data_IF_305571302531
#
_entry.id   IF_305571302531
#
_cell.length_a   1.000
_cell.length_b   1.000
_cell.length_c   1.000
_cell.angle_alpha   90.00
_cell.angle_beta   90.00
_cell.angle_gamma   90.00
#
_symmetry.space_group_name_H-M   'P 1'
#
loop_
_entity.id
_entity.type
_entity.pdbx_description
1 polymer ?
#
# COMPACT_ATOMS: atom_id res chain seq x y z
N UNK A 1 1.56 -28.14 -16.52
CA UNK A 1 2.58 -27.62 -14.66
C UNK A 1 2.26 -25.82 -14.65
N UNK A 2 2.17 -25.54 -13.67
CA UNK A 2 1.89 -24.19 -13.01
C UNK A 2 2.94 -23.90 -13.40
N UNK A 3 3.12 -22.63 -13.83
CA UNK A 3 4.60 -21.97 -13.87
C UNK A 3 4.94 -21.21 -12.30
N UNK A 4 5.93 -21.52 -11.32
CA UNK A 4 6.91 -20.98 -10.46
C UNK A 4 6.72 -19.85 -10.04
N UNK A 5 7.53 -18.75 -11.32
CA UNK A 5 7.58 -17.83 -11.32
C UNK A 5 6.47 -17.33 -11.46
N UNK A 6 5.24 -17.43 -11.99
CA UNK A 6 3.82 -16.78 -12.00
C UNK A 6 3.49 -16.90 -10.71
N UNK A 7 3.53 -18.27 -10.36
CA UNK A 7 2.79 -18.50 -8.29
C UNK A 7 3.54 -17.98 -7.41
N UNK A 8 4.78 -17.27 -7.65
CA UNK A 8 5.37 -16.70 -6.71
C UNK A 8 4.81 -14.92 -6.56
N UNK A 9 4.74 -14.90 -8.22
CA UNK A 9 4.69 -13.37 -8.17
C UNK A 9 2.95 -13.18 -7.56
N UNK A 10 1.99 -14.30 -7.72
CA UNK A 10 0.98 -13.71 -6.88
C UNK A 10 1.24 -13.87 -5.39
N UNK A 11 2.04 -14.42 -4.68
CA UNK A 11 1.92 -14.28 -3.60
C UNK A 11 2.82 -13.23 -3.18
N UNK A 12 3.75 -12.53 -3.76
CA UNK A 12 4.26 -11.16 -3.67
C UNK A 12 3.27 -10.12 -3.88
N UNK A 13 2.49 -10.22 -4.85
CA UNK A 13 1.35 -9.05 -5.06
C UNK A 13 0.65 -9.16 -3.58
N UNK A 14 -0.18 -10.23 -3.02
CA UNK A 14 -0.51 -10.26 -1.67
C UNK A 14 0.34 -9.64 -0.43
N UNK A 15 1.81 -10.51 -0.61
CA UNK A 15 2.27 -10.14 0.50
C UNK A 15 2.61 -8.45 0.04
N UNK A 16 3.05 -7.61 -0.81
CA UNK A 16 3.19 -6.29 -0.78
C UNK A 16 1.85 -5.41 -0.80
N UNK A 17 0.73 -5.66 -1.14
CA UNK A 17 -0.70 -5.19 -0.38
C UNK A 17 -0.35 -5.39 0.94
N UNK A 18 -0.39 -6.57 1.85
CA UNK A 18 -0.70 -6.06 2.89
C UNK A 18 0.60 -5.50 3.82
N UNK A 19 1.60 -5.26 2.96
CA UNK A 19 2.52 -5.00 3.95
C UNK A 19 2.22 -3.29 3.41
N UNK A 20 1.81 -2.42 2.63
CA UNK A 20 1.05 -1.21 2.08
C UNK A 20 0.08 -0.73 3.40
N UNK A 21 -0.52 -1.70 4.00
CA UNK A 21 -1.71 -1.53 4.97
C UNK A 21 -0.33 -1.11 6.45
N UNK A 22 0.45 -2.30 6.52
CA UNK A 22 0.97 -1.56 7.73
C UNK A 22 1.69 -0.34 7.59
N UNK A 23 2.29 0.07 6.28
CA UNK A 23 2.77 1.24 6.39
C UNK A 23 1.46 2.56 6.95
N UNK A 24 0.55 2.23 5.72
CA UNK A 24 -0.95 3.29 5.96
C UNK A 24 -0.78 3.75 7.13
N UNK A 25 -0.87 2.77 8.25
CA UNK A 25 -1.13 2.81 9.76
C UNK A 25 -0.16 3.95 10.32
N UNK A 26 1.43 3.88 9.95
CA UNK A 26 2.49 4.37 10.68
C UNK A 26 1.90 5.77 9.79
N UNK A 27 1.71 5.56 8.53
CA UNK A 27 1.78 7.37 8.08
C UNK A 27 0.62 8.09 8.85
N UNK A 28 -0.65 7.50 8.91
CA UNK A 28 -2.15 7.77 9.66
C UNK A 28 -1.26 7.87 10.56
N UNK A 29 -0.44 7.63 11.79
CA UNK A 29 0.43 7.86 12.87
C UNK A 29 0.71 9.53 12.87
N UNK A 30 1.61 9.31 12.20
CA UNK A 30 2.55 10.39 12.07
C UNK A 30 1.77 11.58 11.55
N UNK A 31 0.69 11.66 10.37
CA UNK A 31 -0.31 12.50 9.67
C UNK A 31 -0.64 13.46 11.27
N UNK A 32 -1.53 12.60 11.85
CA UNK A 32 -2.15 13.45 13.07
C UNK A 32 -1.30 14.16 13.89
N UNK A 33 -0.18 13.68 14.40
CA UNK A 33 1.27 14.25 15.02
C UNK A 33 1.32 15.57 14.52
N UNK A 34 1.69 15.23 12.96
CA UNK A 34 2.24 16.99 12.29
C UNK A 34 0.79 17.54 12.38
N UNK A 35 -0.68 17.25 12.12
CA UNK A 35 -1.41 17.88 12.19
C UNK A 35 -1.65 19.04 13.59
N UNK A 36 -1.05 17.95 14.96
CA UNK A 36 -1.26 18.83 15.87
C UNK A 36 -0.57 19.73 16.31
N UNK A 37 1.07 18.86 15.72
CA UNK A 37 2.04 20.50 15.34
C UNK A 37 1.81 21.77 14.19
N UNK A 38 0.56 21.64 13.87
CA UNK A 38 0.17 22.97 13.07
C UNK A 38 1.36 22.69 11.48
N UNK A 39 1.88 21.53 11.48
CA UNK A 39 2.94 21.26 9.92
C UNK A 39 2.52 20.81 8.91
N UNK A 40 0.90 21.72 8.34
CA UNK A 40 -0.13 21.58 7.45
C UNK A 40 0.59 21.03 6.04
N UNK A 41 1.62 21.64 5.43
CA UNK A 41 2.26 20.79 4.28
C UNK A 41 2.73 19.44 4.50
N UNK A 42 3.26 19.08 5.97
CA UNK A 42 3.53 17.77 5.84
C UNK A 42 2.41 17.18 5.79
N UNK A 43 1.54 17.33 6.89
CA UNK A 43 0.57 16.39 6.49
C UNK A 43 -0.45 16.40 5.15
N UNK A 44 -0.75 17.47 4.64
CA UNK A 44 -0.72 17.07 2.68
C UNK A 44 -0.54 16.32 1.92
N UNK A 45 1.62 16.28 2.24
CA UNK A 45 2.29 14.96 1.78
C UNK A 45 1.93 13.60 2.76
N UNK A 46 1.67 13.55 3.92
CA UNK A 46 1.34 12.07 4.53
C UNK A 46 0.19 11.50 3.60
N UNK A 47 -0.55 12.72 3.91
CA UNK A 47 -2.53 12.39 2.70
C UNK A 47 -2.22 12.04 1.68
N UNK A 48 -1.32 12.78 0.91
CA UNK A 48 -1.12 11.86 -0.63
C UNK A 48 -0.63 10.66 -0.60
N UNK A 49 0.42 10.52 0.11
CA UNK A 49 1.40 9.33 0.62
C UNK A 49 0.11 8.32 1.04
N UNK A 50 -0.33 8.38 1.60
CA UNK A 50 -1.74 7.36 2.25
C UNK A 50 -2.26 6.69 0.68
N UNK A 51 -2.92 7.75 0.24
CA UNK A 51 -3.90 8.04 -0.65
C UNK A 51 -3.21 6.96 -1.93
N UNK A 52 -1.76 7.12 -2.53
CA UNK A 52 -1.03 6.46 -3.26
C UNK A 52 -0.53 4.92 -2.96
N UNK A 53 -0.73 5.12 -1.73
CA UNK A 53 -0.25 3.63 -0.97
C UNK A 53 -1.69 2.72 -1.09
N UNK A 54 -2.80 3.43 -1.23
CA UNK A 54 -3.92 2.83 -1.28
C UNK A 54 -4.53 2.28 -2.59
N UNK A 55 -4.00 3.29 -3.77
CA UNK A 55 -3.72 2.85 -4.88
C UNK A 55 -2.76 1.78 -5.74
N UNK A 56 -1.72 1.96 -4.44
CA UNK A 56 -0.61 0.46 -5.16
C UNK A 56 -1.54 -0.82 -4.44
N UNK A 57 -2.05 -0.48 -3.15
CA UNK A 57 -2.69 -2.17 -2.86
C UNK A 57 -3.88 -2.93 -4.13
N UNK A 58 -4.75 -1.44 -4.10
CA UNK A 58 -5.71 -1.90 -5.82
C UNK A 58 -5.25 -2.61 -7.17
N UNK A 59 -3.60 -1.96 -7.02
CA UNK A 59 -3.14 -2.29 -8.17
C UNK A 59 -2.35 -3.80 -7.90
N UNK A 60 -1.86 -4.15 -6.85
CA UNK A 60 -1.63 -5.02 -6.12
C UNK A 60 -2.59 -6.19 -6.45
N UNK A 61 -3.51 -6.24 -5.91
CA UNK A 61 -4.72 -6.71 -5.89
C UNK A 61 -5.29 -7.41 -6.95
N UNK A 62 -5.35 -6.51 -7.45
CA UNK A 62 -5.74 -6.42 -9.25
C UNK A 62 -5.29 -7.48 -10.03
N UNK A 63 -3.60 -7.44 -10.17
CA UNK A 63 -2.62 -8.01 -10.52
C UNK A 63 -2.42 -9.50 -9.85
N UNK A 64 -2.64 -9.70 -8.76
CA UNK A 64 -2.77 -11.06 -8.12
C UNK A 64 -3.80 -11.65 -8.71
N UNK A 65 -5.34 -11.12 -9.27
CA UNK A 65 -6.49 -12.19 -9.73
C UNK A 65 -6.53 -12.20 -10.89
N UNK A 66 -5.25 -11.15 -11.92
CA UNK A 66 -5.38 -11.94 -13.02
C UNK A 66 -4.34 -12.78 -13.36
N UNK A 67 -3.60 -13.25 -12.46
CA UNK A 67 -3.09 -14.50 -11.83
C UNK A 67 -3.27 -15.65 -11.39
N UNK A 68 -4.03 -15.59 -11.01
CA UNK A 68 -4.90 -16.93 -10.42
C UNK A 68 -5.97 -17.23 -11.50
N UNK A 69 -6.31 -16.66 -12.55
CA UNK A 69 -7.25 -17.18 -13.64
C UNK A 69 -6.69 -18.11 -14.47
#
# INVERSE_FOLDING_TARGET
>A
MVDKQILKLSKLCEHWANHNESHKDSFIKWREIAREKNLLTVVENLDKAIEMMDKSTEFLLSAKKELEV
#
